data_IF_359264202367
#
_entry.id   IF_359264202367
#
_cell.length_a   1.000
_cell.length_b   1.000
_cell.length_c   1.000
_cell.angle_alpha   90.00
_cell.angle_beta   90.00
_cell.angle_gamma   90.00
#
_symmetry.space_group_name_H-M   'P 1'
#
loop_
_entity.id
_entity.type
_entity.pdbx_description
1 polymer ?
#
# COMPACT_ATOMS: atom_id res chain seq x y z
N UNK A 1 10.84 6.61 20.44
CA UNK A 1 10.78 7.52 19.56
C UNK A 1 9.27 7.18 18.96
N UNK A 2 7.87 7.55 19.05
CA UNK A 2 6.93 7.54 18.63
C UNK A 2 7.01 7.93 17.35
N UNK A 3 6.49 7.23 16.25
CA UNK A 3 6.15 8.20 14.73
C UNK A 3 5.32 9.12 14.83
N UNK A 4 5.79 9.89 13.88
CA UNK A 4 4.49 10.59 13.75
C UNK A 4 3.64 10.47 12.38
N UNK A 5 2.47 11.18 12.09
CA UNK A 5 1.50 10.55 11.29
C UNK A 5 1.88 10.84 9.99
N UNK A 6 2.90 11.92 9.48
CA UNK A 6 3.37 12.62 8.71
C UNK A 6 4.49 10.95 7.73
N UNK A 7 5.32 10.52 9.04
CA UNK A 7 6.40 9.31 8.65
C UNK A 7 5.52 7.88 8.30
N UNK A 8 4.41 8.08 8.46
CA UNK A 8 3.14 6.36 8.06
C UNK A 8 2.76 6.99 6.75
N UNK A 9 2.68 7.95 6.20
CA UNK A 9 2.20 8.32 4.99
C UNK A 9 3.61 8.75 3.98
N UNK A 10 3.00 8.59 2.70
CA UNK A 10 3.57 9.16 1.52
C UNK A 10 2.67 9.81 0.34
N UNK A 11 3.39 10.64 -0.10
CA UNK A 11 2.38 11.32 -1.18
C UNK A 11 2.63 11.43 -3.06
N UNK A 12 1.84 10.48 -3.85
CA UNK A 12 2.53 11.01 -5.35
C UNK A 12 3.20 12.34 -5.53
N UNK A 13 3.63 11.65 -6.50
CA UNK A 13 4.76 13.71 -6.85
C UNK A 13 4.45 14.02 -8.41
N UNK A 14 4.08 15.19 -8.99
CA UNK A 14 4.08 15.58 -10.43
C UNK A 14 2.47 15.51 -10.04
N UNK A 15 1.73 16.01 -11.73
CA UNK A 15 0.45 16.13 -12.27
C UNK A 15 0.27 14.94 -12.80
N UNK A 16 -0.15 13.60 -11.76
CA UNK A 16 -0.79 12.64 -11.79
C UNK A 16 -2.41 12.71 -11.71
N UNK A 17 -3.37 12.76 -12.58
CA UNK A 17 -4.57 12.71 -12.35
C UNK A 17 -4.97 11.30 -11.20
N UNK A 18 -5.71 12.17 -10.19
CA UNK A 18 -6.18 10.82 -9.10
C UNK A 18 -6.49 9.41 -9.59
N UNK A 19 -7.31 9.61 -10.80
CA UNK A 19 -8.15 8.68 -11.23
C UNK A 19 -6.84 7.43 -12.12
N UNK A 20 -6.04 7.92 -12.32
CA UNK A 20 -4.93 7.32 -12.98
C UNK A 20 -3.57 6.49 -12.35
N UNK A 21 -3.78 7.37 -10.91
CA UNK A 21 -2.85 6.37 -9.63
C UNK A 21 -3.37 5.06 -9.75
N UNK A 22 -4.60 4.62 -9.70
CA UNK A 22 -4.82 3.37 -9.46
C UNK A 22 -5.01 2.70 -10.76
N UNK A 23 -5.14 2.68 -11.65
CA UNK A 23 -5.72 2.42 -13.07
C UNK A 23 -5.16 0.37 -13.00
N UNK A 24 -4.13 0.18 -12.68
CA UNK A 24 -3.58 -0.80 -12.78
C UNK A 24 -4.46 -1.99 -11.17
N UNK A 25 -4.95 -1.47 -10.73
CA UNK A 25 -6.04 -1.84 -10.03
C UNK A 25 -7.47 -1.69 -10.53
N UNK A 26 -7.52 -1.25 -11.55
CA UNK A 26 -9.53 -1.06 -12.10
C UNK A 26 -9.76 -3.20 -11.71
N UNK A 27 -9.54 -3.54 -11.80
CA UNK A 27 -9.85 -4.75 -11.66
C UNK A 27 -10.45 -5.25 -10.40
N UNK A 28 -9.71 -4.53 -9.52
CA UNK A 28 -10.28 -4.97 -8.11
C UNK A 28 -11.60 -4.01 -7.65
N UNK A 29 -10.91 -2.42 -8.07
CA UNK A 29 -11.92 -1.01 -7.48
C UNK A 29 -11.49 0.25 -8.32
N UNK A 30 -12.41 0.75 -8.63
CA UNK A 30 -12.99 2.03 -9.16
C UNK A 30 -12.85 3.53 -8.59
N UNK A 31 -12.24 2.95 -7.13
CA UNK A 31 -12.89 4.24 -6.04
C UNK A 31 -11.57 5.06 -6.20
N UNK A 32 -11.93 6.23 -5.83
CA UNK A 32 -10.65 7.41 -5.64
C UNK A 32 -9.58 7.05 -4.45
N UNK A 33 -8.61 7.63 -4.68
CA UNK A 33 -7.37 7.26 -3.68
C UNK A 33 -7.75 8.84 -2.73
N UNK A 34 -7.76 8.40 -1.33
CA UNK A 34 -7.61 9.49 -0.20
C UNK A 34 -6.53 9.48 0.43
N UNK A 35 -5.92 8.39 0.73
CA UNK A 35 -4.54 8.63 1.42
C UNK A 35 -3.31 7.65 0.74
N UNK A 36 -2.16 7.70 0.96
CA UNK A 36 -1.54 6.51 0.71
C UNK A 36 -0.13 6.43 2.15
N UNK A 37 -0.66 5.02 2.40
CA UNK A 37 0.58 4.62 3.88
C UNK A 37 2.63 4.67 3.11
N UNK A 38 3.09 4.63 3.85
CA UNK A 38 4.84 4.38 4.15
C UNK A 38 4.70 3.04 3.24
N UNK A 39 3.70 2.46 3.16
CA UNK A 39 4.07 0.89 3.32
C UNK A 39 3.71 0.79 1.90
N UNK A 40 3.09 1.83 0.86
CA UNK A 40 2.22 2.09 -0.61
C UNK A 40 0.83 1.20 -0.49
N UNK A 41 0.41 1.08 0.82
CA UNK A 41 -1.06 0.79 0.52
C UNK A 41 -2.25 2.19 0.43
N UNK A 42 -3.37 1.73 0.05
CA UNK A 42 -3.98 3.00 -0.47
C UNK A 42 -5.34 2.83 0.27
N UNK A 43 -6.10 3.91 0.67
CA UNK A 43 -6.91 3.98 1.51
C UNK A 43 -7.84 4.87 0.45
N UNK A 44 -8.87 4.16 0.21
CA UNK A 44 -10.00 4.53 -1.38
C UNK A 44 -11.29 5.26 -0.90
N UNK A 45 -11.96 6.08 -1.34
CA UNK A 45 -13.47 6.23 -1.28
C UNK A 45 -14.29 6.06 -2.46
N UNK A 46 -15.39 5.44 -2.44
CA UNK A 46 -16.71 4.83 -2.68
C UNK A 46 -17.67 6.30 -3.16
N UNK A 47 -18.52 6.41 -4.27
CA UNK A 47 -19.37 7.30 -4.63
C UNK A 47 -20.07 7.24 -2.96
N UNK A 48 -20.84 6.30 -2.26
CA UNK A 48 -21.05 6.30 -1.55
C UNK A 48 -20.83 6.39 -0.01
N UNK A 49 -19.33 7.40 -0.42
CA UNK A 49 -18.61 7.21 0.65
C UNK A 49 -17.85 6.48 1.71
N UNK A 50 -17.98 5.23 1.63
CA UNK A 50 -17.44 4.08 2.09
C UNK A 50 -16.14 4.47 1.62
N UNK A 51 -15.43 4.25 2.81
CA UNK A 51 -13.29 4.26 2.75
C UNK A 51 -12.91 2.85 3.30
N UNK A 52 -12.16 2.55 1.97
CA UNK A 52 -11.61 1.14 2.11
C UNK A 52 -10.17 1.05 2.11
N UNK A 53 -9.78 -0.07 2.60
CA UNK A 53 -7.95 -0.13 2.38
C UNK A 53 -7.73 -1.07 1.59
N UNK A 54 -7.16 -0.52 0.41
CA UNK A 54 -6.15 -1.28 -0.75
C UNK A 54 -5.05 -1.93 0.12
N UNK A 55 -5.24 -3.28 0.24
CA UNK A 55 -3.32 -3.37 0.70
C UNK A 55 -2.92 -4.04 -0.78
N UNK A 56 -2.05 -3.66 -0.91
CA UNK A 56 -1.09 -3.23 -1.62
C UNK A 56 -0.26 -4.50 -2.37
N UNK A 57 0.22 -5.16 -0.61
CA UNK A 57 0.89 -6.18 -0.63
C UNK A 57 0.02 -7.58 -0.93
N UNK A 58 -1.30 -7.70 -0.59
CA UNK A 58 -1.76 -8.59 -0.30
C UNK A 58 -2.80 -8.75 -1.31
N UNK A 59 -3.22 -7.94 -1.82
CA UNK A 59 -4.08 -7.29 -3.12
C UNK A 59 -5.58 -7.65 -3.12
N UNK A 60 -5.69 -6.94 -1.48
CA UNK A 60 -7.11 -7.28 -1.14
C UNK A 60 -7.62 -5.68 -1.06
N UNK A 61 -8.97 -5.94 -0.91
CA UNK A 61 -9.92 -4.38 -0.42
C UNK A 61 -10.62 -4.64 0.45
N UNK A 62 -10.20 -3.98 1.60
CA UNK A 62 -11.06 -3.87 2.73
C UNK A 62 -12.10 -2.89 3.06
N UNK A 63 -13.48 -2.64 3.90
CA UNK A 63 -13.93 -1.37 4.48
C UNK A 63 -13.32 -1.35 5.90
N UNK A 64 -13.30 -0.03 5.74
CA UNK A 64 -12.45 0.41 7.39
C UNK A 64 -13.10 1.34 7.93
N UNK A 65 -14.13 2.45 7.08
CA UNK A 65 -14.83 3.00 7.87
C UNK A 65 -15.87 3.17 6.66
N UNK A 66 -17.59 3.74 7.72
CA UNK A 66 -18.25 4.34 6.51
C UNK A 66 -18.62 5.56 5.48
N UNK A 67 -17.41 6.18 6.25
CA UNK A 67 -17.52 7.98 5.44
C UNK A 67 -16.21 8.35 6.12
N UNK A 68 -15.67 9.47 5.20
CA UNK A 68 -14.49 10.24 5.43
C UNK A 68 -14.10 10.61 7.11
N UNK A 69 -15.79 11.27 7.53
CA UNK A 69 -15.48 12.09 8.96
C UNK A 69 -15.34 10.37 10.38
N UNK A 70 -15.37 9.37 10.08
CA UNK A 70 -15.41 8.11 10.66
C UNK A 70 -13.69 7.74 10.49
N UNK A 71 -13.22 7.79 9.25
CA UNK A 71 -11.96 7.19 9.01
C UNK A 71 -10.76 8.63 9.11
N UNK A 72 -11.46 9.99 9.18
CA UNK A 72 -10.42 10.91 9.90
C UNK A 72 -10.38 10.69 11.58
N UNK A 73 -11.58 10.00 12.19
CA UNK A 73 -11.88 9.70 13.56
C UNK A 73 -10.54 8.52 13.91
N UNK A 74 -10.44 7.54 13.38
CA UNK A 74 -9.40 6.18 13.12
C UNK A 74 -8.06 6.76 13.20
N UNK A 75 -7.80 7.83 12.38
CA UNK A 75 -6.52 8.52 12.31
C UNK A 75 -5.68 9.11 13.70
N UNK A 76 -6.47 8.87 14.96
CA UNK A 76 -6.15 9.07 16.23
C UNK A 76 -6.37 7.68 16.92
N UNK A 77 -6.31 6.88 16.51
CA UNK A 77 -6.66 5.73 16.95
C UNK A 77 -5.14 4.88 17.08
N UNK A 78 -4.81 4.26 18.08
CA UNK A 78 -3.07 3.55 17.67
C UNK A 78 -3.17 2.18 17.48
N UNK A 79 -4.22 1.41 17.68
CA UNK A 79 -4.17 0.34 17.04
C UNK A 79 -4.82 0.44 15.81
N UNK A 80 -5.91 1.48 15.11
CA UNK A 80 -5.54 1.27 13.70
C UNK A 80 -4.73 1.77 13.03
N UNK A 81 -3.76 2.67 13.69
CA UNK A 81 -2.75 2.97 13.15
C UNK A 81 -1.49 2.16 12.84
N UNK A 82 -1.38 1.30 14.31
CA UNK A 82 -0.52 0.10 14.63
C UNK A 82 -0.68 -0.63 13.44
N UNK A 83 -2.12 -1.27 13.11
CA UNK A 83 -2.45 -2.49 12.15
C UNK A 83 -2.37 -2.05 10.79
N UNK A 84 -2.93 -0.96 10.35
CA UNK A 84 -3.17 -0.45 8.90
C UNK A 84 -2.16 0.46 8.23
N UNK A 85 -1.17 0.95 9.56
CA UNK A 85 -0.13 1.63 8.42
C UNK A 85 0.82 0.67 8.73
N UNK A 86 0.78 -0.38 9.17
CA UNK A 86 2.48 -1.04 9.81
C UNK A 86 3.52 -0.60 10.64
N UNK A 87 2.81 0.48 11.64
CA UNK A 87 4.25 1.53 12.26
C UNK A 87 5.15 0.41 12.82
N UNK A 88 5.29 -0.29 13.36
CA UNK A 88 6.19 -1.09 13.43
C UNK A 88 7.32 -1.34 12.52
N UNK A 89 7.02 -2.05 11.30
CA UNK A 89 7.79 -2.16 10.01
C UNK A 89 8.59 -0.87 9.68
N UNK A 90 7.45 0.16 9.74
CA UNK A 90 7.98 1.78 9.35
C UNK A 90 9.17 2.23 10.48
N UNK A 91 9.06 1.58 11.32
CA UNK A 91 9.87 2.15 12.87
C UNK A 91 11.31 1.50 12.51
N UNK A 92 11.08 0.11 11.77
CA UNK A 92 12.35 -0.67 12.22
C UNK A 92 12.93 -0.13 10.89
N UNK A 93 12.58 0.22 9.66
CA UNK A 93 12.95 0.70 8.33
C UNK A 93 13.97 1.95 8.92
N UNK A 94 12.66 2.71 9.68
CA UNK A 94 13.36 4.03 9.92
C UNK A 94 14.79 3.92 11.06
N UNK A 95 14.68 3.05 11.73
CA UNK A 95 15.88 2.49 12.65
C UNK A 95 17.30 2.68 11.55
N UNK A 96 17.17 1.86 10.98
CA UNK A 96 18.33 1.17 10.36
C UNK A 96 18.57 2.40 9.19
N UNK A 97 17.86 3.23 8.88
CA UNK A 97 19.10 4.71 8.22
C UNK A 97 17.64 4.62 6.44
N UNK A 98 16.76 3.76 6.47
CA UNK A 98 15.93 3.80 5.36
C UNK A 98 14.54 4.69 5.47
N UNK A 99 14.92 5.79 5.09
CA UNK A 99 14.19 6.96 5.36
C UNK A 99 13.63 7.47 3.53
N UNK A 100 12.12 7.47 3.41
CA UNK A 100 11.74 8.14 2.53
C UNK A 100 11.93 9.00 2.13
N UNK A 101 12.24 9.76 0.63
CA UNK A 101 12.06 10.69 -0.16
C UNK A 101 10.37 11.24 -0.47
N UNK A 102 9.92 12.19 -0.72
CA UNK A 102 9.09 12.28 -1.42
C UNK A 102 8.29 11.82 -2.62
N UNK A 103 7.48 11.63 -2.82
CA UNK A 103 6.72 10.17 -4.10
C UNK A 103 7.23 8.72 -3.83
N UNK A 104 8.04 8.50 -2.49
CA UNK A 104 8.65 7.29 -1.96
C UNK A 104 7.71 6.65 -1.21
N UNK A 105 7.81 5.11 -0.91
CA UNK A 105 6.86 4.00 -0.08
C UNK A 105 8.05 3.19 -0.10
N UNK A 106 7.73 2.28 0.90
CA UNK A 106 8.58 1.20 0.95
C UNK A 106 7.50 0.10 0.61
N UNK A 107 8.30 -0.97 -0.09
CA UNK A 107 8.05 -2.75 -0.48
C UNK A 107 8.84 -3.38 -0.85
N UNK A 108 8.73 -4.50 -1.08
CA UNK A 108 9.12 -6.09 -0.99
C UNK A 108 10.22 -6.27 -2.25
N UNK A 109 10.95 -6.65 -2.21
CA UNK A 109 12.10 -6.89 -3.23
C UNK A 109 11.47 -8.38 -4.41
N UNK A 110 11.26 -8.94 -3.41
CA UNK A 110 10.46 -10.09 -3.52
C UNK A 110 8.89 -9.83 -3.09
N UNK A 111 8.12 -9.98 -3.65
CA UNK A 111 6.46 -9.88 -3.49
C UNK A 111 6.48 -11.03 -1.90
N UNK A 112 5.27 -10.82 -1.16
CA UNK A 112 5.16 -11.48 -0.47
C UNK A 112 3.91 -12.94 -0.86
N UNK A 113 3.38 -12.61 -1.67
CA UNK A 113 2.57 -13.29 -2.74
C UNK A 113 3.46 -14.47 -3.44
N UNK A 114 4.47 -14.17 -3.60
CA UNK A 114 5.73 -15.21 -4.35
C UNK A 114 6.84 -15.66 -3.01
N UNK A 115 6.39 -15.50 -2.16
CA UNK A 115 7.07 -16.31 -0.68
C UNK A 115 8.16 -15.19 -0.72
N UNK A 116 7.84 -14.07 -0.82
CA UNK A 116 8.90 -13.52 -0.21
C UNK A 116 8.92 -13.32 1.28
N UNK A 117 9.95 -12.43 2.62
CA UNK A 117 9.74 -12.18 4.06
C UNK A 117 9.79 -10.89 3.81
N UNK A 118 9.23 -10.08 5.12
CA UNK A 118 9.17 -9.13 5.77
C UNK A 118 10.76 -8.59 6.38
N UNK A 119 12.02 -9.24 5.91
CA UNK A 119 13.09 -8.75 7.01
C UNK A 119 13.18 -7.53 6.09
N UNK A 120 14.58 -6.88 6.34
CA UNK A 120 15.47 -5.53 6.27
C UNK A 120 16.28 -6.13 4.82
N UNK A 121 16.75 -6.87 4.79
CA UNK A 121 17.07 -7.68 3.33
C UNK A 121 16.05 -7.67 1.72
N UNK A 122 15.22 -8.06 1.96
CA UNK A 122 13.92 -7.73 1.31
C UNK A 122 13.35 -6.64 1.17
N UNK A 123 13.40 -5.48 1.94
CA UNK A 123 13.04 -3.85 1.60
C UNK A 123 13.60 -3.68 0.69
N UNK A 124 12.82 -2.80 -0.01
CA UNK A 124 13.33 -1.96 -1.43
C UNK A 124 12.38 -0.72 -0.93
N UNK A 125 12.94 0.12 -1.40
CA UNK A 125 12.34 1.91 -1.80
C UNK A 125 12.05 2.21 -2.91
N UNK A 126 10.57 2.44 -3.65
CA UNK A 126 9.81 2.19 -4.57
C UNK A 126 9.42 3.83 -4.79
N UNK A 127 9.06 4.50 -5.90
CA UNK A 127 8.07 4.85 -6.31
C UNK A 127 6.85 4.51 -6.16
N UNK A 128 6.02 5.28 -5.55
CA UNK A 128 4.56 4.95 -5.04
C UNK A 128 4.03 5.03 -6.33
N UNK A 129 4.07 5.92 -7.32
CA UNK A 129 3.85 5.31 -8.84
C UNK A 129 3.54 3.72 -9.42
N UNK A 130 5.19 3.51 -9.53
CA UNK A 130 6.03 2.75 -10.06
C UNK A 130 5.82 0.99 -9.19
N UNK A 131 5.32 1.17 -7.67
CA UNK A 131 4.55 0.31 -7.08
C UNK A 131 3.20 -0.51 -7.11
N UNK A 132 2.31 0.93 -7.44
CA UNK A 132 1.24 0.55 -7.61
C UNK A 132 0.70 0.08 -9.01
N UNK A 133 1.77 0.53 -9.91
CA UNK A 133 1.25 -0.05 -11.05
C UNK A 133 1.88 -1.05 -11.39
N UNK A 134 3.33 -1.88 -10.89
CA UNK A 134 3.69 -3.36 -10.61
C UNK A 134 3.21 -4.24 -10.04
N UNK A 135 2.65 -4.00 -8.32
CA UNK A 135 1.95 -4.81 -7.61
C UNK A 135 0.51 -4.88 -8.35
N UNK A 136 -0.49 -4.31 -8.86
CA UNK A 136 -1.97 -4.42 -9.26
C UNK A 136 -1.49 -5.34 -11.19
N UNK A 137 -0.55 -5.13 -11.48
CA UNK A 137 -0.09 -6.12 -12.53
C UNK A 137 0.16 -7.38 -12.34
N UNK A 138 0.88 -7.57 -11.14
CA UNK A 138 0.80 -8.88 -10.28
C UNK A 138 -0.25 -9.35 -10.06
N UNK A 139 -0.63 -8.92 -9.35
CA UNK A 139 -2.43 -9.59 -8.56
C UNK A 139 -3.51 -9.55 -9.43
N UNK A 140 -2.99 -9.08 -10.74
CA UNK A 140 -4.05 -9.25 -11.71
C UNK A 140 -4.08 -10.50 -12.58
N UNK A 141 -2.51 -10.41 -12.56
CA UNK A 141 -2.45 -11.47 -12.97
C UNK A 141 -2.49 -13.17 -12.10
N UNK A 142 -2.62 -13.17 -11.08
CA UNK A 142 -2.53 -14.34 -9.93
C UNK A 142 -3.68 -14.32 -9.75
N UNK A 143 -4.42 -13.66 -9.80
CA UNK A 143 -5.94 -13.45 -8.66
C UNK A 143 -6.75 -14.48 -9.41
N UNK A 144 -6.66 -15.58 -10.28
CA UNK A 144 -7.23 -16.37 -11.19
C UNK A 144 -6.27 -17.54 -10.53
N UNK A 145 -5.24 -17.87 -10.42
CA UNK A 145 -4.35 -18.85 -9.85
C UNK A 145 -5.09 -19.87 -8.78
N UNK A 146 -5.30 -21.18 -8.39
CA UNK A 146 -5.49 -21.63 -7.33
C UNK A 146 -4.17 -21.25 -6.31
N UNK A 147 -4.20 -21.14 -5.37
CA UNK A 147 -3.80 -20.72 -3.89
C UNK A 147 -2.28 -21.37 -3.35
N UNK A 148 -2.05 -22.02 -4.92
CA UNK A 148 -0.66 -23.27 -4.45
C UNK A 148 -0.66 -23.62 -5.68
N UNK A 149 0.08 -22.16 -6.97
CA UNK A 149 0.57 -22.62 -7.76
C UNK A 149 2.38 -21.64 -8.02
N UNK A 150 2.97 -22.33 -7.78
CA UNK A 150 4.21 -21.60 -7.83
C UNK A 150 4.61 -21.06 -9.40
N UNK A 151 4.62 -19.23 -9.81
CA UNK A 151 4.71 -18.94 -10.34
C UNK A 151 6.05 -17.94 -10.91
N UNK A 152 6.66 -19.05 -10.87
CA UNK A 152 7.87 -18.09 -11.78
C UNK A 152 7.84 -17.50 -12.71
N UNK A 153 8.02 -16.15 -11.87
CA UNK A 153 8.34 -14.84 -13.07
C UNK A 153 10.08 -14.81 -13.42
N UNK A 154 9.93 -15.03 -14.84
CA UNK A 154 10.93 -14.94 -15.35
C UNK A 154 10.96 -13.05 -15.14
N UNK A 155 12.28 -12.51 -14.59
CA UNK A 155 12.95 -11.15 -14.50
C UNK A 155 13.38 -11.09 -15.17
N UNK A 156 13.41 -11.03 -16.70
CA UNK A 156 14.50 -10.59 -17.33
C UNK A 156 14.61 -8.65 -17.39
#
# INVERSE_FOLDING_TARGET
MELSLNELLCTPQGEVEREEILKAWSWLTSDLPVLFTAMGDVFVQAEDATVSLLDVTAGELSAVAKNGEEFQALLTDAEFLTEKFYTEAVAKFRKIGKRLNPGKCYGYKQPLVFGGDEKPHNLKIYSIEDYLRLMGEIHEKIKDLPEQSEVEIDLN
#
